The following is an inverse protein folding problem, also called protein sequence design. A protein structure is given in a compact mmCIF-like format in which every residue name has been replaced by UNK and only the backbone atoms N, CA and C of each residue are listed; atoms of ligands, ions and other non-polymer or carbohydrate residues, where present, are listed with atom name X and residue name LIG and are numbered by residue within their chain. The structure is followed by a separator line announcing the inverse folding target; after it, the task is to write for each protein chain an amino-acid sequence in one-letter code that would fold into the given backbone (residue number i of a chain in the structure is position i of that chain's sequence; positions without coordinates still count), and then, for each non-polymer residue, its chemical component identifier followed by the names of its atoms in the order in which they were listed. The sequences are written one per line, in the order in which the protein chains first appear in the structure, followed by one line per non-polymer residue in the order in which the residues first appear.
data_IF_944341512553
#
_entry.id   IF_944341512553
#
_cell.length_a   1.000
_cell.length_b   1.000
_cell.length_c   1.000
_cell.angle_alpha   90.00
_cell.angle_beta   90.00
_cell.angle_gamma   90.00
#
_symmetry.space_group_name_H-M   'P 1'
#
loop_
_entity.id
_entity.type
_entity.pdbx_description
1 polymer ?
#
# COMPACT_ATOMS: atom_id res chain seq x y z
N UNK A 1 9.36 13.75 15.16
CA UNK A 1 8.46 12.92 15.85
C UNK A 1 8.97 11.12 16.28
N UNK A 2 9.02 11.02 17.56
CA UNK A 2 9.59 10.26 17.88
C UNK A 2 9.02 8.16 17.21
N UNK A 3 9.70 7.80 16.61
CA UNK A 3 9.66 6.77 15.65
C UNK A 3 8.61 5.80 16.36
N UNK A 4 7.47 5.15 14.99
CA UNK A 4 6.90 4.54 15.51
C UNK A 4 8.03 2.86 15.34
N UNK A 5 7.86 2.29 17.12
CA UNK A 5 8.88 0.98 17.29
C UNK A 5 7.89 0.16 17.00
N UNK A 6 8.19 -1.34 15.78
CA UNK A 6 7.38 -2.28 15.71
C UNK A 6 7.72 -3.66 15.91
N UNK A 7 7.13 -4.44 16.73
CA UNK A 7 8.26 -5.97 17.22
C UNK A 7 7.26 -6.87 16.74
N UNK A 8 8.15 -7.74 16.50
CA UNK A 8 7.62 -9.08 16.30
C UNK A 8 7.72 -9.94 17.57
N UNK A 9 6.85 -10.74 17.97
CA UNK A 9 7.04 -11.68 19.00
C UNK A 9 7.60 -13.02 18.27
N UNK A 10 8.50 -13.92 19.11
CA UNK A 10 8.62 -15.02 18.61
C UNK A 10 7.87 -15.95 19.37
N UNK A 11 7.18 -16.89 19.18
CA UNK A 11 5.99 -17.67 19.55
C UNK A 11 6.74 -18.85 20.60
N UNK A 12 8.08 -19.71 19.50
CA UNK A 12 8.86 -20.54 20.10
C UNK A 12 10.17 -20.16 21.28
N UNK A 13 10.42 -19.02 20.59
CA UNK A 13 11.31 -18.89 22.25
C UNK A 13 11.16 -17.40 22.82
N UNK A 14 10.00 -17.18 23.25
CA UNK A 14 9.48 -16.56 24.09
C UNK A 14 10.01 -14.64 23.81
N UNK A 15 10.60 -14.67 22.91
CA UNK A 15 11.40 -13.57 22.32
C UNK A 15 10.99 -12.41 21.74
N UNK A 16 11.22 -11.18 22.04
CA UNK A 16 10.55 -9.86 20.93
C UNK A 16 11.64 -9.54 20.24
N UNK A 17 11.81 -9.00 19.22
CA UNK A 17 12.71 -8.83 17.98
C UNK A 17 12.07 -7.32 17.45
N UNK A 18 12.84 -6.08 17.23
CA UNK A 18 12.61 -4.96 16.76
C UNK A 18 12.46 -5.43 14.88
N UNK A 19 11.28 -4.42 14.49
CA UNK A 19 11.46 -4.68 13.41
C UNK A 19 11.78 -3.43 12.45
N UNK A 20 12.98 -3.52 12.52
CA UNK A 20 13.89 -2.18 11.81
C UNK A 20 12.93 -1.54 10.25
N UNK A 21 12.50 -0.07 10.43
CA UNK A 21 11.76 -0.02 9.51
C UNK A 21 12.66 0.22 8.05
N UNK A 22 12.34 0.10 7.06
CA UNK A 22 13.07 -0.10 5.68
C UNK A 22 12.43 1.47 5.18
N UNK A 23 13.07 2.63 4.72
CA UNK A 23 12.56 3.91 3.68
C UNK A 23 12.47 2.83 2.54
N UNK A 24 11.13 3.56 1.32
CA UNK A 24 11.24 3.01 -0.03
C UNK A 24 12.06 4.26 -0.84
N UNK A 25 12.68 3.90 -1.70
CA UNK A 25 13.84 4.47 -2.31
C UNK A 25 12.58 5.79 -3.10
N UNK A 26 11.99 5.11 -4.10
CA UNK A 26 11.07 6.00 -4.81
C UNK A 26 9.45 5.06 -4.80
N UNK A 27 8.24 6.18 -4.75
CA UNK A 27 6.90 6.02 -4.97
C UNK A 27 7.19 4.55 -5.25
N UNK A 28 7.29 4.35 -6.69
CA UNK A 28 6.79 3.00 -7.20
C UNK A 28 7.02 1.43 -6.36
N UNK A 29 8.23 1.81 -5.45
CA UNK A 29 8.37 0.66 -4.70
C UNK A 29 7.12 0.42 -3.89
N UNK A 30 6.38 1.49 -3.09
CA UNK A 30 5.76 1.70 -1.93
C UNK A 30 4.05 0.85 -2.80
N UNK A 31 3.92 1.95 -3.85
CA UNK A 31 2.71 1.51 -5.29
C UNK A 31 3.21 -0.11 -5.24
N UNK A 32 3.85 -0.46 -5.82
CA UNK A 32 4.19 -1.93 -6.11
C UNK A 32 4.29 -3.26 -4.87
N UNK A 33 4.58 -2.86 -3.73
CA UNK A 33 4.24 -3.32 -2.16
C UNK A 33 3.09 -3.05 -2.17
N UNK A 34 2.08 -2.23 -1.91
CA UNK A 34 0.80 -1.90 -1.78
C UNK A 34 0.08 -2.72 -2.64
N UNK A 35 -0.01 -2.94 -4.16
CA UNK A 35 -0.99 -3.09 -5.06
C UNK A 35 -0.79 -5.01 -4.91
N UNK A 36 0.83 -5.46 -4.25
CA UNK A 36 1.09 -6.83 -4.23
C UNK A 36 0.17 -7.77 -2.84
N UNK A 37 0.04 -6.63 -2.20
CA UNK A 37 -0.78 -6.77 -0.78
C UNK A 37 -2.03 -6.27 -0.75
N UNK A 38 -2.89 -5.58 -1.70
CA UNK A 38 -3.92 -4.92 -1.45
C UNK A 38 -4.73 -5.17 -0.50
N UNK A 39 -5.43 -6.76 -0.62
CA UNK A 39 -6.41 -7.02 0.10
C UNK A 39 -5.95 -7.30 1.82
N UNK A 40 -4.68 -7.59 1.90
CA UNK A 40 -4.64 -7.91 3.04
C UNK A 40 -4.15 -6.04 3.89
N UNK A 41 -3.83 -5.76 3.55
CA UNK A 41 -3.45 -4.08 3.83
C UNK A 41 -4.90 -3.39 4.09
N UNK A 42 -5.70 -3.60 3.07
CA UNK A 42 -6.16 -2.59 3.43
C UNK A 42 -8.13 -3.20 2.80
N UNK A 43 -8.24 -4.19 3.01
CA UNK A 43 -9.21 -5.09 2.55
C UNK A 43 -9.86 -4.58 0.92
N UNK A 44 -9.07 -4.35 0.24
CA UNK A 44 -9.24 -4.22 -1.43
C UNK A 44 -8.69 -5.00 -2.28
N UNK A 45 -9.98 -5.55 -3.10
CA UNK A 45 -9.28 -6.62 -4.39
C UNK A 45 -8.34 -5.41 -5.58
N UNK A 46 -7.39 -5.62 -5.70
CA UNK A 46 -6.71 -5.11 -6.29
C UNK A 46 -7.04 -5.13 -8.06
N UNK A 47 -7.09 -4.38 -8.49
CA UNK A 47 -7.82 -3.99 -10.47
C UNK A 47 -7.02 -3.61 -11.27
N UNK A 48 -6.30 -2.29 -11.42
CA UNK A 48 -5.04 -1.84 -11.82
C UNK A 48 -4.66 -1.06 -11.47
N UNK A 49 -3.14 -1.32 -11.88
CA UNK A 49 -2.28 0.03 -11.89
C UNK A 49 -2.06 1.00 -12.65
N UNK A 50 -1.87 2.46 -12.31
CA UNK A 50 -1.78 3.18 -13.44
C UNK A 50 -3.07 3.11 -14.54
N UNK A 51 -4.59 3.44 -13.93
CA UNK A 51 -5.29 3.40 -15.00
C UNK A 51 -6.01 4.52 -15.02
N UNK A 52 -5.78 4.71 -16.36
CA UNK A 52 -6.42 6.04 -17.23
C UNK A 52 -7.96 6.45 -17.08
N UNK A 53 -8.19 7.50 -16.88
CA UNK A 53 -9.82 7.90 -16.61
C UNK A 53 -10.05 8.49 -18.23
N UNK A 54 -9.21 7.91 -19.15
CA UNK A 54 -10.16 7.91 -20.80
C UNK A 54 -9.63 9.62 -20.86
N UNK A 55 -10.24 9.74 -22.39
CA UNK A 55 -9.96 11.16 -23.27
C UNK A 55 -10.71 12.11 -22.73
N UNK A 56 -11.75 11.82 -22.05
CA UNK A 56 -12.39 13.48 -21.38
C UNK A 56 -11.83 13.89 -20.34
N UNK A 57 -11.56 12.66 -19.31
CA UNK A 57 -10.62 13.24 -17.87
C UNK A 57 -9.06 13.26 -18.25
N UNK A 58 -8.59 12.46 -18.81
CA UNK A 58 -7.30 13.23 -19.32
C UNK A 58 -6.33 12.35 -18.09
N UNK A 59 -6.81 12.21 -17.45
CA UNK A 59 -5.83 11.86 -15.81
C UNK A 59 -5.56 10.26 -15.58
N UNK A 60 -5.04 9.78 -15.13
CA UNK A 60 -4.50 8.60 -14.38
C UNK A 60 -4.77 8.26 -13.17
N UNK A 61 -5.40 7.12 -12.62
CA UNK A 61 -5.20 6.81 -11.36
C UNK A 61 -4.05 6.00 -10.90
N UNK A 62 -3.32 5.93 -9.65
CA UNK A 62 -2.27 5.22 -9.50
C UNK A 62 -2.52 3.78 -9.06
N UNK A 63 -3.36 3.22 -8.29
CA UNK A 63 -3.99 2.15 -8.14
C UNK A 63 -5.63 2.30 -8.15
N UNK A 64 -6.32 1.17 -8.77
CA UNK A 64 -7.77 0.98 -8.61
C UNK A 64 -8.08 -0.30 -7.90
N UNK A 65 -9.39 -0.10 -7.11
CA UNK A 65 -9.20 -1.77 -6.54
C UNK A 65 -11.20 -1.71 -6.38
N UNK A 66 -11.78 -2.76 -5.90
CA UNK A 66 -13.09 -3.00 -5.30
C UNK A 66 -13.04 -3.29 -3.49
N UNK A 67 -13.82 -2.65 -2.82
CA UNK A 67 -13.82 -2.88 -1.17
C UNK A 67 -14.88 -4.15 -0.90
N UNK A 68 -14.77 -4.72 -0.18
CA UNK A 68 -15.89 -5.90 0.01
C UNK A 68 -17.19 -5.42 -0.12
N UNK A 69 -17.85 -5.09 -0.33
CA UNK A 69 -19.03 -4.18 -0.55
C UNK A 69 -19.32 -4.20 -2.38
N UNK A 70 -18.07 -4.57 -3.15
CA UNK A 70 -17.67 -4.44 -4.68
C UNK A 70 -17.61 -2.93 -4.92
N UNK A 71 -17.68 -1.57 -3.96
CA UNK A 71 -17.04 0.07 -4.30
C UNK A 71 -15.90 0.10 -4.49
N UNK A 72 -15.96 0.59 -5.52
CA UNK A 72 -14.21 1.03 -6.39
C UNK A 72 -13.35 2.02 -5.22
N UNK A 73 -12.39 1.96 -5.32
CA UNK A 73 -11.40 2.41 -4.12
C UNK A 73 -10.17 3.05 -5.30
N UNK A 74 -9.69 4.19 -4.81
CA UNK A 74 -8.59 5.24 -5.36
C UNK A 74 -7.36 5.17 -4.34
N UNK A 75 -6.39 4.69 -4.83
CA UNK A 75 -5.24 4.93 -4.01
C UNK A 75 -4.19 5.57 -4.51
N UNK A 76 -4.10 6.23 -4.18
CA UNK A 76 -2.74 7.70 -4.87
C UNK A 76 -1.88 7.54 -4.13
N UNK A 77 -0.43 7.64 -4.48
CA UNK A 77 0.78 7.53 -3.58
C UNK A 77 0.92 9.03 -4.04
N UNK A 78 2.22 9.31 -2.79
CA UNK A 78 2.78 10.83 -2.79
C UNK A 78 4.46 10.43 -2.67
N UNK A 79 5.14 10.85 -3.32
CA UNK A 79 6.28 11.26 -2.46
C UNK A 79 6.15 12.79 -1.42
N UNK A 80 6.60 12.20 -0.04
CA UNK A 80 6.99 13.50 0.84
C UNK A 80 8.13 14.48 0.16
N UNK A 81 8.08 15.49 -0.28
CA UNK A 81 9.36 16.31 -0.53
C UNK A 81 8.81 17.26 0.63
#
# INVERSE_FOLDING_TARGET
MPGLKLFRTDTTNSGMTEVTPRLAEVEADVQGLVEAHMERLLGVRFLASEYSTGPVHGGRIDSLGLDENGSPVIVEFTDRR
#
